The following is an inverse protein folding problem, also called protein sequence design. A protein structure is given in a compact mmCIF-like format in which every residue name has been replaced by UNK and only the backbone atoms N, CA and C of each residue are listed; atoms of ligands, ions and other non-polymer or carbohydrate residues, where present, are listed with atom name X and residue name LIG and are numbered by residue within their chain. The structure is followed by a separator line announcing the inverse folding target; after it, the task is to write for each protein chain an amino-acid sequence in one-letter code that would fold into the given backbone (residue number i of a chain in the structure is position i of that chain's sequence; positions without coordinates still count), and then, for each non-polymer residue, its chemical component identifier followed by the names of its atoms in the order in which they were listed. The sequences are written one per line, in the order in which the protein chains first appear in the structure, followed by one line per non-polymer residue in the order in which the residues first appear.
data_IF_328097532128
#
_entry.id   IF_328097532128
#
_cell.length_a   1.000
_cell.length_b   1.000
_cell.length_c   1.000
_cell.angle_alpha   90.00
_cell.angle_beta   90.00
_cell.angle_gamma   90.00
#
_symmetry.space_group_name_H-M   'P 1'
#
loop_
_entity.id
_entity.type
_entity.pdbx_description
1 polymer ?
#
# COMPACT_ATOMS: atom_id res chain seq x y z
N UNK A 1 20.41 -5.48 3.41
CA UNK A 1 21.16 -4.08 3.74
C UNK A 1 19.68 -3.00 3.54
N UNK A 2 19.82 -1.92 4.41
CA UNK A 2 18.66 -1.08 4.90
C UNK A 2 19.42 -0.22 3.23
N UNK A 3 18.45 0.44 2.18
CA UNK A 3 18.51 1.45 1.49
C UNK A 3 18.37 2.39 2.09
N UNK A 4 18.92 3.58 2.06
CA UNK A 4 18.70 5.01 2.83
C UNK A 4 17.94 5.75 1.68
N UNK A 5 16.75 6.14 2.08
CA UNK A 5 16.39 7.29 0.90
C UNK A 5 16.60 8.56 0.68
N UNK A 6 16.58 9.39 -0.02
CA UNK A 6 17.32 10.39 -0.12
C UNK A 6 16.49 11.82 0.96
N UNK A 7 16.80 12.83 1.06
CA UNK A 7 15.62 13.85 1.40
C UNK A 7 14.64 14.06 1.25
N UNK A 8 14.67 14.45 -0.32
CA UNK A 8 13.90 14.97 -1.37
C UNK A 8 13.73 13.41 -2.29
N UNK A 9 12.05 13.00 -1.90
CA UNK A 9 11.91 12.34 -3.32
C UNK A 9 10.55 12.53 -3.49
N UNK A 10 9.90 11.59 -4.56
CA UNK A 10 8.61 11.53 -5.11
C UNK A 10 7.69 10.30 -4.44
N UNK A 11 6.40 10.82 -4.18
CA UNK A 11 5.35 10.16 -3.28
C UNK A 11 4.48 10.11 -4.11
N UNK A 12 3.40 9.12 -3.63
CA UNK A 12 2.12 8.83 -4.33
C UNK A 12 1.18 8.91 -3.41
N UNK A 13 0.10 9.48 -3.35
CA UNK A 13 -0.61 9.55 -2.22
C UNK A 13 -2.18 9.39 -2.89
N UNK A 14 -2.42 8.61 -2.43
CA UNK A 14 -4.30 7.80 -3.02
C UNK A 14 -5.00 7.68 -1.59
N UNK A 15 -6.46 8.34 -1.76
CA UNK A 15 -7.44 8.39 -1.25
C UNK A 15 -8.17 7.15 -1.87
N UNK A 16 -8.48 6.64 -0.61
CA UNK A 16 -9.65 5.02 -0.85
C UNK A 16 -10.56 5.02 0.24
N UNK A 17 -11.59 4.23 -0.18
CA UNK A 17 -12.76 3.75 0.70
C UNK A 17 -13.05 2.31 0.76
N UNK A 18 -13.06 1.49 2.21
CA UNK A 18 -13.16 0.42 2.09
C UNK A 18 -14.93 0.78 2.57
N UNK A 19 -15.56 0.37 2.59
CA UNK A 19 -17.06 -0.04 3.00
C UNK A 19 -17.43 1.47 3.50
N UNK A 20 -17.59 2.37 4.93
CA UNK A 20 -17.42 3.40 5.39
C UNK A 20 -16.71 4.30 5.52
N UNK A 21 -15.29 3.77 5.44
CA UNK A 21 -13.47 3.97 6.08
C UNK A 21 -13.34 4.23 5.43
N UNK A 22 -13.15 5.92 5.36
CA UNK A 22 -12.01 6.53 4.29
C UNK A 22 -10.55 6.10 4.80
N UNK A 23 -9.61 6.10 3.95
CA UNK A 23 -8.17 6.08 4.39
C UNK A 23 -7.39 6.61 3.35
N UNK A 24 -5.85 6.88 3.79
CA UNK A 24 -5.38 7.42 2.75
C UNK A 24 -3.57 6.50 2.76
N UNK A 25 -3.52 6.24 1.51
CA UNK A 25 -2.19 5.67 1.34
C UNK A 25 -1.01 6.57 0.50
N UNK A 26 0.10 6.82 1.39
CA UNK A 26 0.71 7.38 0.64
C UNK A 26 2.49 6.56 0.78
N UNK A 27 2.61 6.44 -0.70
CA UNK A 27 3.81 5.51 -0.82
C UNK A 27 5.24 6.64 -1.16
N UNK A 28 6.66 6.69 -0.44
CA UNK A 28 7.19 7.09 -1.03
C UNK A 28 8.71 6.34 -1.54
N UNK A 29 8.75 6.92 -2.65
CA UNK A 29 9.98 5.80 -3.81
C UNK A 29 11.18 6.45 -3.96
N UNK A 30 12.09 5.44 -4.04
CA UNK A 30 13.81 5.56 -4.44
C UNK A 30 14.16 5.97 -5.77
N UNK A 31 15.22 6.64 -6.22
CA UNK A 31 15.57 6.96 -7.32
C UNK A 31 14.72 6.43 -8.31
N UNK A 32 14.61 5.29 -8.43
CA UNK A 32 14.43 4.23 -9.91
C UNK A 32 12.99 3.72 -9.77
N UNK A 33 12.19 4.67 -9.09
CA UNK A 33 10.69 4.35 -8.67
C UNK A 33 10.12 3.72 -8.28
N UNK A 34 11.39 2.56 -7.19
CA UNK A 34 10.71 1.44 -6.73
C UNK A 34 10.00 1.97 -5.21
N UNK A 35 9.06 1.56 -4.68
CA UNK A 35 8.29 1.55 -3.52
C UNK A 35 8.96 1.55 -2.64
N UNK A 36 9.36 2.60 -1.47
CA UNK A 36 10.46 2.02 -0.31
C UNK A 36 9.83 2.54 1.21
N UNK A 37 8.76 3.39 1.08
CA UNK A 37 8.30 3.67 2.42
C UNK A 37 6.70 3.43 2.13
N UNK A 38 5.53 3.43 3.35
CA UNK A 38 4.40 3.48 2.74
C UNK A 38 3.85 4.03 4.24
N UNK A 39 2.41 4.78 4.10
CA UNK A 39 2.18 5.66 5.59
C UNK A 39 0.49 5.46 5.36
N UNK A 40 0.10 4.31 5.90
CA UNK A 40 -1.75 4.64 6.00
C UNK A 40 -2.57 5.25 7.11
N UNK A 41 -3.23 6.08 6.65
CA UNK A 41 -3.88 6.69 7.37
C UNK A 41 -5.42 6.28 7.53
N UNK A 42 -6.09 5.99 8.63
CA UNK A 42 -7.54 5.84 8.20
C UNK A 42 -8.08 7.45 9.23
N UNK A 43 -9.64 7.77 8.62
CA UNK A 43 -10.57 8.37 9.27
C UNK A 43 -10.83 8.93 10.70
N UNK A 44 -10.59 7.23 11.61
CA UNK A 44 -10.96 7.42 12.40
C UNK A 44 -9.95 7.47 13.53
N UNK A 45 -9.59 8.74 14.00
CA UNK A 45 -8.65 9.28 14.91
C UNK A 45 -8.82 8.75 15.62
N UNK A 46 -7.78 7.99 16.79
CA UNK A 46 -7.64 7.61 18.05
C UNK A 46 -8.27 6.28 18.05
N UNK A 47 -8.40 5.18 16.68
CA UNK A 47 -9.16 4.34 16.93
C UNK A 47 -7.86 3.24 17.21
N UNK A 48 -8.39 2.04 17.38
CA UNK A 48 -7.84 0.95 17.43
C UNK A 48 -6.99 0.48 15.51
N UNK A 49 -7.98 0.74 14.69
CA UNK A 49 -7.80 0.42 13.73
C UNK A 49 -6.68 1.32 12.92
N UNK A 50 -6.94 2.77 13.41
CA UNK A 50 -5.63 3.85 12.78
C UNK A 50 -4.76 3.37 13.42
N UNK A 51 -4.16 3.32 14.95
CA UNK A 51 -3.02 2.59 15.42
C UNK A 51 -2.44 1.20 14.29
N UNK A 52 -3.25 0.02 14.32
CA UNK A 52 -2.93 -1.37 13.48
C UNK A 52 -2.41 -0.60 11.89
N UNK A 53 -3.21 0.25 11.33
CA UNK A 53 -2.65 0.49 10.63
C UNK A 53 -1.52 1.23 10.54
N UNK A 54 -0.74 1.97 11.20
CA UNK A 54 0.22 3.00 11.88
C UNK A 54 1.59 1.51 11.83
N UNK A 55 1.11 0.71 12.18
CA UNK A 55 1.93 -0.10 12.57
C UNK A 55 2.26 -1.34 11.55
N UNK A 56 1.20 -1.45 10.47
CA UNK A 56 1.54 -2.48 9.00
C UNK A 56 1.83 -1.46 8.07
N UNK A 57 2.21 -0.14 8.36
CA UNK A 57 2.71 0.66 7.00
C UNK A 57 4.07 0.51 7.74
N UNK A 58 4.62 0.79 9.05
CA UNK A 58 5.89 0.73 9.54
C UNK A 58 6.37 -0.56 9.39
N UNK A 59 6.11 -1.63 9.15
CA UNK A 59 6.14 -2.59 9.19
C UNK A 59 6.62 -3.11 7.74
N UNK A 60 5.71 -3.17 6.41
CA UNK A 60 5.93 -2.98 5.40
C UNK A 60 7.31 -2.11 4.69
N UNK A 61 6.97 -0.90 5.29
CA UNK A 61 8.44 0.32 5.29
C UNK A 61 10.09 -0.28 5.64
N UNK A 62 10.01 -0.82 6.40
CA UNK A 62 11.00 -1.55 7.21
C UNK A 62 11.41 -2.95 6.34
N UNK A 63 10.32 -3.94 5.65
CA UNK A 63 10.63 -4.76 4.49
C UNK A 63 10.64 -4.34 3.30
N UNK A 64 10.36 -3.54 2.61
CA UNK A 64 10.95 -2.69 1.59
C UNK A 64 12.21 -2.26 1.57
N UNK A 65 12.69 -1.11 2.66
CA UNK A 65 13.62 -1.35 2.82
C UNK A 65 15.10 -2.06 2.96
N UNK A 66 15.02 -3.03 3.17
CA UNK A 66 15.69 -3.98 3.86
C UNK A 66 16.01 -5.00 2.56
N UNK A 67 14.55 -4.74 1.19
CA UNK A 67 15.17 -5.20 0.19
C UNK A 67 14.21 -6.71 0.00
N UNK A 68 13.16 -6.48 0.76
CA UNK A 68 12.37 -7.85 0.13
C UNK A 68 11.20 -6.98 -0.83
N UNK A 69 10.87 -8.24 -1.76
CA UNK A 69 10.65 -7.95 -2.88
C UNK A 69 8.45 -7.44 -2.23
N UNK A 70 8.31 -6.69 -3.31
CA UNK A 70 6.76 -6.20 -2.30
C UNK A 70 5.57 -7.35 -2.81
N UNK A 71 5.92 -8.08 -3.80
CA UNK A 71 5.23 -9.60 -3.74
C UNK A 71 5.04 -10.26 -2.69
N UNK A 72 6.65 -10.55 -2.41
CA UNK A 72 6.44 -11.17 -1.00
C UNK A 72 5.08 -10.45 -0.04
N UNK A 73 5.28 -9.22 -0.28
CA UNK A 73 4.71 -8.47 1.27
C UNK A 73 3.04 -8.32 0.64
N UNK A 74 2.66 -8.18 -0.91
CA UNK A 74 1.39 -8.27 -1.05
C UNK A 74 0.92 -9.40 -1.27
N UNK A 75 1.29 -10.67 -1.61
CA UNK A 75 0.57 -12.08 -1.52
C UNK A 75 0.58 -12.37 -0.69
N UNK A 76 0.78 -11.86 1.08
CA UNK A 76 0.46 -12.29 2.49
C UNK A 76 -1.23 -11.01 2.59
N UNK A 77 -0.94 -10.35 1.93
CA UNK A 77 -1.97 -9.48 2.58
C UNK A 77 -3.59 -9.39 1.23
N UNK A 78 -2.99 -10.15 0.43
CA UNK A 78 -4.03 -10.25 -0.99
C UNK A 78 -4.80 -11.23 -0.24
N UNK A 79 -6.45 -11.11 -0.51
CA UNK A 79 -7.55 -11.42 0.18
C UNK A 79 -7.40 -11.31 1.85
N UNK A 80 -7.21 -11.35 2.60
CA UNK A 80 -7.15 -11.12 3.86
C UNK A 80 -8.67 -10.58 4.13
N UNK A 81 -9.21 -10.99 4.87
CA UNK A 81 -10.45 -10.59 5.26
C UNK A 81 -10.79 -10.44 6.48
N UNK A 82 -11.04 -8.96 6.69
CA UNK A 82 -11.43 -8.16 8.24
C UNK A 82 -12.68 -6.94 8.24
N UNK A 83 -12.94 -6.68 8.95
CA UNK A 83 -13.49 -5.87 8.83
C UNK A 83 -12.63 -3.99 9.16
N UNK A 84 -13.09 -2.99 8.34
CA UNK A 84 -14.42 -2.80 7.56
C UNK A 84 -13.84 -3.77 6.15
N UNK A 85 -14.91 -4.09 5.73
CA UNK A 85 -15.04 -4.81 3.92
C UNK A 85 -15.91 -4.12 2.81
N UNK A 86 -16.01 -3.86 2.18
CA UNK A 86 -16.84 -4.46 1.50
C UNK A 86 -16.69 -3.10 0.28
N UNK A 87 -17.70 -2.66 -0.46
CA UNK A 87 -17.59 -1.29 -1.67
C UNK A 87 -16.45 -0.49 -1.53
N UNK A 88 -15.82 0.16 -2.87
CA UNK A 88 -14.51 0.76 -2.52
C UNK A 88 -14.75 2.35 -3.59
N UNK A 89 -15.76 1.65 -4.19
CA UNK A 89 -15.63 2.96 -5.27
C UNK A 89 -14.59 2.84 -6.55
N UNK A 90 -13.87 2.49 -6.23
CA UNK A 90 -12.55 2.23 -7.40
C UNK A 90 -12.95 1.05 -8.10
N UNK A 91 -13.41 1.32 -9.08
CA UNK A 91 -13.67 0.29 -10.55
C UNK A 91 -12.72 -0.87 -10.73
N UNK A 92 -11.34 -0.23 -10.54
CA UNK A 92 -10.03 -1.38 -10.43
C UNK A 92 -9.97 -2.29 -9.16
N UNK A 93 -11.01 -1.94 -7.95
CA UNK A 93 -10.71 -2.64 -7.26
C UNK A 93 -12.10 -2.33 -6.73
N UNK A 94 -12.93 -2.86 -7.12
CA UNK A 94 -14.52 -2.68 -6.84
C UNK A 94 -15.01 -3.01 -4.98
N UNK A 95 -14.20 -4.41 -4.85
CA UNK A 95 -15.01 -5.00 -3.50
C UNK A 95 -13.84 -5.04 -3.02
N UNK A 96 -13.03 -4.86 -1.61
CA UNK A 96 -12.24 -5.66 -0.88
C UNK A 96 -12.58 -6.23 0.79
N UNK A 97 -11.69 -6.92 0.58
CA UNK A 97 -12.10 -7.95 2.00
C UNK A 97 -12.18 -7.55 3.10
N UNK A 98 -10.58 -6.22 3.22
CA UNK A 98 -10.31 -5.85 4.26
C UNK A 98 -9.58 -4.46 3.52
N UNK A 99 -9.05 -3.70 4.55
CA UNK A 99 -8.05 -2.50 4.16
C UNK A 99 -6.53 -2.88 3.93
N UNK A 100 -6.25 -4.22 4.30
CA UNK A 100 -4.85 -4.39 3.83
C UNK A 100 -4.85 -5.53 2.62
N UNK A 101 -6.28 -6.10 2.09
CA UNK A 101 -6.28 -6.41 0.69
C UNK A 101 -6.50 -5.47 -0.10
N UNK A 102 -7.25 -3.85 0.23
CA UNK A 102 -7.28 -3.33 -0.49
C UNK A 102 -5.68 -2.52 -1.46
N UNK A 103 -5.10 -2.45 -0.13
CA UNK A 103 -3.82 -1.83 -0.03
C UNK A 103 -2.85 -2.73 -0.77
N UNK A 104 -2.67 -4.20 -0.98
CA UNK A 104 -2.22 -5.11 -1.65
C UNK A 104 -2.91 -5.54 -2.75
N UNK A 105 -3.64 -4.88 -3.38
CA UNK A 105 -4.12 -4.96 -5.00
C UNK A 105 -3.24 -3.54 -5.52
N UNK A 106 -3.78 -2.91 -4.08
CA UNK A 106 -3.25 -1.26 -5.55
C UNK A 106 -1.91 -1.06 -5.77
N UNK A 107 -1.24 -1.79 -4.66
CA UNK A 107 -0.03 -1.63 -4.70
C UNK A 107 0.35 -2.72 -5.93
N UNK A 108 0.35 -3.87 -6.13
CA UNK A 108 0.38 -4.60 -7.09
C UNK A 108 -0.11 -3.62 -8.52
N UNK A 109 -0.76 -3.14 -8.95
CA UNK A 109 -1.75 -2.30 -9.67
C UNK A 109 -0.18 -1.32 -9.90
N UNK A 110 0.12 -0.44 -8.80
CA UNK A 110 1.32 0.93 -9.12
C UNK A 110 2.88 0.38 -9.18
N UNK A 111 2.73 -0.48 -8.64
CA UNK A 111 4.57 -1.37 -8.67
C UNK A 111 4.67 -2.48 -9.09
N UNK A 112 3.78 -3.71 -9.17
CA UNK A 112 3.94 -4.91 -9.31
C UNK A 112 4.47 -5.24 -10.69
N UNK A 113 5.11 -6.45 -10.80
CA UNK A 113 5.91 -6.49 -11.96
C UNK A 113 5.08 -6.64 -13.19
N UNK A 114 3.96 -6.49 -13.23
CA UNK A 114 3.19 -6.59 -14.26
C UNK A 114 2.83 -5.23 -14.43
N UNK A 115 3.00 -4.20 -13.89
CA UNK A 115 3.10 -2.81 -14.08
C UNK A 115 4.11 -2.39 -14.53
N UNK A 116 5.08 -2.67 -13.93
CA UNK A 116 6.94 -2.99 -14.62
C UNK A 116 7.08 -3.09 -16.13
N UNK A 117 6.52 -4.23 -16.61
CA UNK A 117 6.26 -5.43 -17.79
C UNK A 117 6.04 -3.94 -18.74
N UNK A 118 4.99 -3.47 -18.59
CA UNK A 118 3.94 -2.47 -19.61
C UNK A 118 4.91 -1.61 -19.93
N UNK A 119 5.69 -0.83 -18.79
CA UNK A 119 6.62 0.23 -18.74
C UNK A 119 7.73 0.01 -19.85
N UNK A 120 8.05 -1.27 -19.68
CA UNK A 120 9.21 -1.43 -20.44
C UNK A 120 9.33 -2.45 -21.78
N UNK A 121 7.84 -2.14 -22.26
CA UNK A 121 7.39 -2.91 -23.49
C UNK A 121 7.07 -1.55 -24.18
N UNK A 122 8.44 -1.81 -25.89
CA UNK A 122 7.86 -1.19 -26.24
C UNK A 122 6.38 -0.51 -27.33
#
# INVERSE_FOLDING_TARGET
MKKSLPNERRSITHRFQVGDTKCYITVGMSEDGQPREVFLVSNKVGSTERGLLHCLAIMMSLALQNGIPLEAITGKLIHMRFEPSGMTGNPRIPMAKSIADYVAHWLDMKFGKECQRRQNDP
#
